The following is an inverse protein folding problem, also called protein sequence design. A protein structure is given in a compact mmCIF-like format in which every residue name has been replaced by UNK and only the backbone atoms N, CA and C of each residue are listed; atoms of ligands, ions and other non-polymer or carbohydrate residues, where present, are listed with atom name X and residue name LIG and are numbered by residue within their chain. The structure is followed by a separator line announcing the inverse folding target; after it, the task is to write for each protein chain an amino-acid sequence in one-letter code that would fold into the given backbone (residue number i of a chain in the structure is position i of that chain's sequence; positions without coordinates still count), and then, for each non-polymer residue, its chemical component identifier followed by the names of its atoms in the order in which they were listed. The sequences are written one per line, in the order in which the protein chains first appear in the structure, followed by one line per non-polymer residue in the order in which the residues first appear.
data_IF_583147554382
#
_entry.id   IF_583147554382
#
_cell.length_a   1.000
_cell.length_b   1.000
_cell.length_c   1.000
_cell.angle_alpha   90.00
_cell.angle_beta   90.00
_cell.angle_gamma   90.00
#
_symmetry.space_group_name_H-M   'P 1'
#
loop_
_entity.id
_entity.type
_entity.pdbx_description
1 polymer ?
#
# COMPACT_ATOMS: atom_id res chain seq x y z
N UNK A 1 -13.13 0.38 2.51
CA UNK A 1 -13.41 -0.49 2.20
C UNK A 1 -12.14 -1.36 0.81
N UNK A 2 -12.02 -2.20 1.06
CA UNK A 2 -10.51 -2.52 -0.32
C UNK A 2 -11.17 -2.51 -1.40
N UNK A 3 -10.99 -1.70 -2.37
CA UNK A 3 -11.35 -2.38 -4.09
C UNK A 3 -10.45 -2.95 -4.90
N UNK A 4 -10.68 -3.99 -4.68
CA UNK A 4 -9.92 -4.90 -5.91
C UNK A 4 -10.84 -5.06 -7.22
N UNK A 5 -9.72 -4.72 -8.31
CA UNK A 5 -10.78 -4.72 -9.02
C UNK A 5 -10.18 -6.25 -10.18
N UNK A 6 -11.12 -7.53 -10.64
CA UNK A 6 -10.57 -8.80 -11.10
C UNK A 6 -11.53 -8.25 -12.70
N UNK A 7 -10.92 -8.42 -13.57
CA UNK A 7 -11.59 -9.23 -14.91
C UNK A 7 -11.56 -10.55 -14.77
N UNK A 8 -12.68 -11.63 -15.13
CA UNK A 8 -12.56 -12.87 -15.27
C UNK A 8 -11.97 -12.88 -16.64
N UNK A 9 -10.65 -14.16 -16.64
CA UNK A 9 -10.19 -14.32 -17.53
C UNK A 9 -10.62 -15.23 -18.01
N UNK A 10 -10.63 -15.27 -19.45
CA UNK A 10 -11.83 -15.94 -20.28
C UNK A 10 -10.49 -18.02 -20.24
N UNK A 11 -11.26 -18.81 -19.61
CA UNK A 11 -10.06 -19.97 -19.82
C UNK A 11 -9.82 -20.50 -18.96
N UNK A 12 -10.18 -19.85 -17.59
CA UNK A 12 -10.27 -20.72 -16.22
C UNK A 12 -10.74 -20.29 -15.10
N UNK A 13 -11.17 -20.64 -14.04
CA UNK A 13 -11.50 -19.43 -12.88
C UNK A 13 -10.43 -19.52 -12.28
N UNK A 14 -9.59 -18.02 -12.54
CA UNK A 14 -8.80 -17.51 -11.39
C UNK A 14 -9.27 -17.15 -10.34
N UNK A 15 -8.26 -17.67 -9.25
CA UNK A 15 -8.92 -17.79 -7.55
C UNK A 15 -7.68 -16.51 -7.31
N UNK A 16 -8.58 -15.37 -7.07
CA UNK A 16 -8.11 -14.51 -5.89
C UNK A 16 -7.02 -14.94 -4.81
N UNK A 17 -7.52 -15.77 -4.22
CA UNK A 17 -6.75 -16.58 -3.37
C UNK A 17 -5.75 -17.17 -3.36
N UNK A 18 -5.18 -17.09 -4.52
CA UNK A 18 -4.08 -18.19 -4.92
C UNK A 18 -2.70 -16.99 -5.32
N UNK A 19 -3.27 -15.88 -5.14
CA UNK A 19 -2.31 -14.62 -6.06
C UNK A 19 -1.22 -14.63 -4.34
N UNK A 20 0.08 -14.76 -5.27
CA UNK A 20 1.40 -14.53 -4.39
C UNK A 20 1.60 -13.34 -3.94
N UNK A 21 1.19 -12.71 -2.72
CA UNK A 21 1.15 -11.43 -2.04
C UNK A 21 2.49 -10.93 -2.48
N UNK A 22 3.18 -11.80 -2.15
CA UNK A 22 4.73 -10.94 -2.40
C UNK A 22 4.94 -10.68 -3.45
N UNK A 23 4.59 -10.89 -4.78
CA UNK A 23 4.59 -9.94 -5.96
C UNK A 23 3.78 -9.05 -6.43
N UNK A 24 2.96 -8.66 -5.08
CA UNK A 24 2.08 -7.26 -4.96
C UNK A 24 2.70 -6.45 -5.34
N UNK A 25 2.71 -5.42 -5.73
CA UNK A 25 3.13 -4.05 -6.31
C UNK A 25 2.60 -3.16 -4.88
N UNK A 26 3.31 -1.96 -4.48
CA UNK A 26 3.52 -1.44 -3.82
C UNK A 26 1.78 -0.72 -3.48
N UNK A 27 1.19 -1.04 -2.16
CA UNK A 27 -0.28 -0.30 -1.96
C UNK A 27 0.34 1.51 -1.93
N UNK A 28 -0.26 2.18 -2.99
CA UNK A 28 -0.63 3.43 -3.05
C UNK A 28 -1.82 3.82 -1.73
N UNK A 29 -1.19 4.56 -0.60
CA UNK A 29 -2.02 5.19 0.39
C UNK A 29 -2.82 6.13 0.19
N UNK A 30 -1.98 6.92 -0.59
CA UNK A 30 -2.73 8.67 -1.23
C UNK A 30 -4.16 8.46 -2.09
N UNK A 31 -3.96 7.40 -3.26
CA UNK A 31 -5.07 6.82 -3.84
C UNK A 31 -6.30 5.88 -3.78
N UNK A 32 -6.61 6.50 -2.29
CA UNK A 32 -8.08 5.94 -1.43
C UNK A 32 -7.51 4.58 -0.98
N UNK A 33 -6.19 3.79 -0.57
CA UNK A 33 -5.55 2.73 -0.03
C UNK A 33 -5.87 1.51 -1.36
N UNK A 34 -5.89 1.91 -2.44
CA UNK A 34 -5.87 1.26 -3.71
C UNK A 34 -4.98 0.04 -3.91
N UNK A 35 -4.69 -0.95 -3.97
CA UNK A 35 -3.99 -2.26 -4.65
C UNK A 35 -4.66 -1.91 -6.49
N UNK A 36 -3.18 -1.55 -6.82
CA UNK A 36 -3.14 -1.23 -8.21
C UNK A 36 -2.13 -2.07 -8.74
N UNK A 37 -2.86 -3.35 -8.80
CA UNK A 37 -1.84 -4.25 -9.62
C UNK A 37 -2.62 -5.13 -10.94
N UNK A 38 -1.47 -5.29 -12.08
CA UNK A 38 -1.62 -5.42 -13.61
C UNK A 38 -2.47 -6.93 -13.41
N UNK A 39 -3.25 -7.07 -14.46
CA UNK A 39 -3.60 -8.78 -13.91
C UNK A 39 -2.37 -9.70 -14.83
N UNK A 40 -1.43 -8.96 -15.71
CA UNK A 40 -0.62 -9.65 -16.59
C UNK A 40 0.53 -10.00 -15.58
N UNK A 41 0.81 -9.10 -14.31
CA UNK A 41 1.64 -9.63 -13.34
C UNK A 41 1.62 -10.23 -12.82
N UNK A 42 0.20 -10.58 -11.88
CA UNK A 42 -0.44 -11.74 -10.95
C UNK A 42 0.41 -12.94 -11.31
N UNK A 43 0.81 -13.38 -10.04
CA UNK A 43 1.41 -14.82 -9.85
C UNK A 43 0.31 -15.71 -9.24
N UNK A 44 -0.55 -16.41 -9.93
CA UNK A 44 -0.49 -17.74 -8.84
C UNK A 44 -0.13 -18.58 -8.20
N UNK A 45 -0.18 -18.96 -7.05
CA UNK A 45 0.55 -20.18 -6.54
C UNK A 45 -0.74 -21.05 -5.89
N UNK A 46 -0.68 -22.41 -6.31
CA UNK A 46 -1.77 -23.31 -5.93
C UNK A 46 -1.75 -23.96 -4.78
N UNK A 47 -0.61 -23.58 -3.81
CA UNK A 47 -0.30 -24.22 -2.60
C UNK A 47 -0.39 -23.07 -1.53
N UNK A 48 -1.15 -21.92 -1.88
CA UNK A 48 -1.36 -20.54 -1.14
C UNK A 48 -2.80 -21.35 -0.76
N UNK A 49 -3.02 -21.57 0.78
CA UNK A 49 -4.84 -21.47 0.92
C UNK A 49 -5.28 -19.53 1.42
N UNK A 50 -6.65 -19.67 1.49
CA UNK A 50 -7.55 -18.17 1.72
C UNK A 50 -6.53 -17.97 2.89
N UNK A 51 -6.20 -18.61 4.26
CA UNK A 51 -5.67 -17.91 5.62
C UNK A 51 -4.00 -17.80 5.31
N UNK A 52 -3.47 -18.01 4.15
CA UNK A 52 -2.24 -17.75 4.29
C UNK A 52 -2.15 -16.54 3.19
N UNK A 53 -3.15 -16.36 2.05
CA UNK A 53 -3.20 -15.34 1.73
C UNK A 53 -3.30 -13.93 2.25
N UNK A 54 -4.53 -14.52 3.26
CA UNK A 54 -4.76 -12.93 4.08
C UNK A 54 -3.59 -12.72 5.14
N UNK A 55 -3.00 -13.82 5.44
CA UNK A 55 -1.98 -13.43 6.40
C UNK A 55 -0.93 -12.48 5.91
N UNK A 56 -0.11 -13.01 4.11
CA UNK A 56 0.46 -12.35 3.55
C UNK A 56 -0.31 -11.05 3.26
N UNK A 57 -1.54 -10.86 3.16
CA UNK A 57 -1.95 -9.28 2.78
C UNK A 57 -2.06 -8.48 3.55
N UNK A 58 -2.18 -8.90 5.09
CA UNK A 58 -2.31 -8.19 6.22
C UNK A 58 -0.79 -8.06 6.51
N UNK A 59 0.20 -8.79 6.52
CA UNK A 59 1.40 -8.26 6.58
C UNK A 59 2.27 -7.22 5.74
N UNK A 60 2.06 -7.66 4.32
CA UNK A 60 1.85 -6.57 3.24
C UNK A 60 1.62 -5.48 3.36
N UNK A 61 0.31 -5.13 3.92
CA UNK A 61 -0.76 -3.96 4.52
C UNK A 61 -0.04 -3.15 5.09
N UNK A 62 0.46 -3.97 6.53
CA UNK A 62 1.05 -3.32 7.48
C UNK A 62 2.46 -2.80 7.64
N UNK A 63 3.01 -3.56 6.79
CA UNK A 63 4.45 -3.12 6.41
C UNK A 63 4.54 -1.59 5.54
N UNK A 64 3.65 -1.49 4.54
CA UNK A 64 3.53 -0.73 3.67
C UNK A 64 3.17 0.80 4.34
N UNK A 65 1.98 0.19 5.00
CA UNK A 65 1.41 1.78 6.37
C UNK A 65 2.22 1.96 7.07
N UNK A 66 3.04 1.22 7.90
CA UNK A 66 4.46 1.76 8.56
C UNK A 66 5.55 2.63 7.48
N UNK A 67 6.19 2.06 6.37
CA UNK A 67 6.78 2.92 5.78
C UNK A 67 6.15 4.26 5.01
N UNK A 68 4.90 4.82 4.86
CA UNK A 68 4.23 5.73 4.61
C UNK A 68 3.51 6.46 5.91
N UNK A 69 3.48 6.28 6.90
CA UNK A 69 3.29 6.72 7.90
C UNK A 69 4.50 7.26 7.97
N UNK A 70 5.73 6.90 8.41
CA UNK A 70 7.26 6.51 8.63
C UNK A 70 7.18 8.01 7.76
N UNK A 71 7.51 8.04 6.39
CA UNK A 71 7.47 9.38 5.59
C UNK A 71 6.68 10.75 5.77
N UNK A 72 5.41 10.53 6.04
CA UNK A 72 4.71 11.58 5.72
C UNK A 72 4.51 12.25 7.23
N UNK A 73 4.68 11.71 8.57
CA UNK A 73 5.27 12.07 9.67
C UNK A 73 6.74 13.30 9.42
N UNK A 74 7.94 12.46 8.82
CA UNK A 74 9.13 13.03 9.05
C UNK A 74 8.71 14.49 8.12
N UNK A 75 8.15 14.39 6.92
CA UNK A 75 7.56 15.47 6.06
C UNK A 75 6.95 16.63 6.59
N UNK A 76 5.85 16.22 7.48
CA UNK A 76 5.23 17.19 8.09
C UNK A 76 6.19 17.51 9.57
N UNK A 77 6.98 16.72 10.24
CA UNK A 77 8.01 17.57 11.13
C UNK A 77 8.68 18.63 10.51
N UNK A 78 9.16 18.48 9.43
CA UNK A 78 10.27 19.12 8.72
C UNK A 78 9.35 20.45 8.33
N UNK A 79 8.16 20.49 7.66
CA UNK A 79 7.32 21.67 7.86
C UNK A 79 7.14 22.59 8.41
N UNK A 80 6.45 22.07 9.86
CA UNK A 80 6.61 22.49 11.22
C UNK A 80 7.74 23.02 11.58
N UNK A 81 8.79 22.42 11.20
CA UNK A 81 9.89 23.24 11.92
C UNK A 81 10.72 24.22 11.04
N UNK A 82 10.33 24.04 9.56
CA UNK A 82 10.23 25.68 8.73
C UNK A 82 9.45 26.78 8.90
N UNK A 83 8.17 26.10 9.16
CA UNK A 83 7.54 27.28 9.91
C UNK A 83 7.44 27.91 10.91
N UNK A 84 8.28 27.16 12.06
CA UNK A 84 8.45 27.64 13.74
C UNK A 84 9.89 28.77 13.19
N UNK A 85 10.73 27.99 12.14
CA UNK A 85 12.08 29.39 12.05
C UNK A 85 11.47 30.28 11.40
N UNK A 86 10.38 30.46 10.36
CA UNK A 86 9.56 31.23 9.73
C UNK A 86 9.26 32.58 10.41
N UNK A 87 8.24 31.95 11.89
CA UNK A 87 7.59 32.87 12.86
C UNK A 87 8.97 33.17 13.36
N UNK A 88 9.86 32.59 13.96
CA UNK A 88 11.09 33.61 14.79
C UNK A 88 11.80 34.28 14.31
N UNK A 89 11.57 34.47 12.31
CA UNK A 89 12.28 35.24 11.80
C UNK A 89 11.42 36.83 12.34
N UNK A 90 10.04 36.19 12.01
CA UNK A 90 8.82 37.78 11.79
C UNK A 90 8.99 38.14 13.25
N UNK A 91 9.34 37.55 14.42
CA UNK A 91 9.14 38.14 15.92
C UNK A 91 10.18 39.00 16.22
N UNK A 92 11.34 38.81 15.64
CA UNK A 92 12.60 39.70 15.57
C UNK A 92 12.92 40.87 14.99
N UNK A 93 11.56 41.28 14.27
CA UNK A 93 11.60 42.59 13.57
C UNK A 93 10.82 43.49 14.44
#
# INVERSE_FOLDING_TARGET
MLKVSYPALKGGASCFFKLDVNKMPPINFDAAIQIQWHVRDMKENPYIDKTTFLENLVKKYFIEWQKFMGERTKNIENLINELNKLIEFYRKQ
#
